data_IF_078261498174
#
_entry.id   IF_078261498174
#
_cell.length_a   1.000
_cell.length_b   1.000
_cell.length_c   1.000
_cell.angle_alpha   90.00
_cell.angle_beta   90.00
_cell.angle_gamma   90.00
#
_symmetry.space_group_name_H-M   'P 1'
#
loop_
_entity.id
_entity.type
_entity.pdbx_description
1 polymer ?
#
# COMPACT_ATOMS: atom_id res chain seq x y z
N UNK A 1 -1.97 12.02 -35.12
CA UNK A 1 -2.11 11.03 -34.54
C UNK A 1 -2.50 10.27 -36.66
N UNK A 2 -2.07 9.44 -37.04
CA UNK A 2 -1.75 8.87 -38.46
C UNK A 2 -2.42 8.06 -38.81
N UNK A 3 -3.78 7.82 -39.26
CA UNK A 3 -4.52 6.97 -39.25
C UNK A 3 -3.51 5.27 -40.12
N UNK A 4 -2.88 5.64 -41.00
CA UNK A 4 -2.15 4.25 -41.54
C UNK A 4 -1.54 4.04 -40.34
N UNK A 5 -0.92 4.32 -39.49
CA UNK A 5 -0.27 3.07 -38.67
C UNK A 5 -1.30 1.84 -38.26
N UNK A 6 -2.06 2.84 -37.76
CA UNK A 6 -3.12 1.40 -37.37
C UNK A 6 -3.69 0.25 -37.67
N UNK A 7 -3.46 0.25 -39.22
CA UNK A 7 -4.38 -0.79 -40.30
C UNK A 7 -3.13 -1.50 -40.94
N UNK A 8 -2.14 -0.82 -40.46
CA UNK A 8 -0.86 -1.76 -40.82
C UNK A 8 -0.53 -2.42 -39.98
N UNK A 9 -0.85 -2.42 -38.52
CA UNK A 9 -0.50 -2.99 -37.64
C UNK A 9 -1.97 -4.55 -37.45
N UNK A 10 -2.85 -3.32 -38.10
CA UNK A 10 -4.11 -4.25 -37.89
C UNK A 10 -4.07 -5.61 -38.65
N UNK A 11 -2.91 -5.52 -40.24
CA UNK A 11 -2.93 -6.37 -40.98
C UNK A 11 -1.82 -7.45 -41.09
N UNK A 12 -0.92 -7.35 -40.00
CA UNK A 12 0.08 -8.06 -39.90
C UNK A 12 -0.33 -9.21 -38.73
N UNK A 13 -1.50 -8.73 -38.06
CA UNK A 13 -2.35 -9.66 -37.08
C UNK A 13 -3.33 -10.67 -37.78
N UNK A 14 -3.85 -10.33 -38.63
CA UNK A 14 -4.94 -11.27 -39.78
C UNK A 14 -4.27 -11.77 -40.56
N UNK A 15 -2.77 -11.88 -41.25
CA UNK A 15 -2.02 -12.82 -42.17
C UNK A 15 -1.87 -14.09 -41.00
N UNK A 16 -2.74 -15.06 -40.97
CA UNK A 16 -2.65 -16.39 -40.59
C UNK A 16 -0.92 -17.19 -40.56
N UNK A 17 -0.51 -17.54 -39.48
CA UNK A 17 0.82 -17.56 -39.71
C UNK A 17 1.02 -19.14 -39.53
N UNK A 18 1.36 -20.27 -40.24
CA UNK A 18 1.18 -21.83 -40.25
C UNK A 18 1.73 -21.89 -39.63
N UNK A 19 1.28 -23.11 -38.31
CA UNK A 19 2.16 -23.39 -37.55
C UNK A 19 3.74 -24.01 -37.80
N UNK A 20 3.61 -24.47 -39.51
CA UNK A 20 4.99 -25.06 -39.65
C UNK A 20 6.05 -24.34 -39.90
N UNK A 21 5.90 -23.15 -40.12
CA UNK A 21 6.77 -22.02 -40.39
C UNK A 21 8.05 -20.95 -39.14
N UNK A 22 6.98 -21.56 -37.83
CA UNK A 22 7.63 -20.79 -36.93
C UNK A 22 8.59 -21.27 -35.85
N UNK A 23 8.89 -22.66 -36.45
CA UNK A 23 9.91 -23.54 -35.53
C UNK A 23 11.50 -23.14 -36.30
N UNK A 24 11.01 -22.78 -37.58
CA UNK A 24 12.94 -22.81 -38.18
C UNK A 24 13.63 -21.13 -38.13
N UNK A 25 12.41 -20.59 -37.51
CA UNK A 25 13.25 -19.09 -37.34
C UNK A 25 13.49 -19.25 -36.03
N UNK A 26 13.23 -19.92 -35.12
CA UNK A 26 13.80 -19.85 -33.53
C UNK A 26 15.14 -20.66 -33.23
N UNK A 27 15.94 -20.75 -34.15
CA UNK A 27 17.27 -21.36 -34.02
C UNK A 27 18.36 -20.34 -33.93
N UNK A 28 18.23 -18.94 -34.57
CA UNK A 28 19.37 -17.92 -35.09
C UNK A 28 18.91 -16.70 -33.82
N UNK A 29 17.63 -16.37 -34.24
CA UNK A 29 17.29 -15.32 -32.55
C UNK A 29 17.78 -15.66 -31.37
N UNK A 30 17.75 -16.95 -30.62
CA UNK A 30 17.40 -17.01 -29.42
C UNK A 30 18.92 -16.83 -28.54
N UNK A 31 20.24 -16.97 -29.36
CA UNK A 31 21.29 -17.03 -28.70
C UNK A 31 21.79 -14.99 -28.41
N UNK A 32 20.89 -14.24 -29.40
CA UNK A 32 21.41 -12.38 -29.22
C UNK A 32 20.01 -12.46 -28.26
N UNK A 33 18.85 -13.09 -28.27
CA UNK A 33 18.22 -12.90 -26.71
C UNK A 33 18.31 -12.86 -25.95
N UNK A 34 19.66 -13.89 -25.66
CA UNK A 34 19.89 -14.25 -24.46
C UNK A 34 21.26 -13.31 -23.83
N UNK A 35 22.00 -12.96 -25.09
CA UNK A 35 23.04 -12.16 -24.68
C UNK A 35 22.84 -10.87 -24.08
N UNK A 36 21.04 -10.40 -24.97
CA UNK A 36 20.19 -8.98 -24.66
C UNK A 36 20.15 -9.06 -22.94
N UNK A 37 19.47 -10.51 -22.61
CA UNK A 37 18.68 -10.76 -21.37
C UNK A 37 19.89 -10.73 -20.07
N UNK A 38 21.45 -11.11 -20.64
CA UNK A 38 22.48 -11.28 -19.87
C UNK A 38 23.18 -9.43 -19.29
N UNK A 39 22.92 -9.10 -20.55
CA UNK A 39 23.46 -7.61 -20.22
C UNK A 39 22.14 -6.42 -19.45
N UNK A 40 21.28 -7.08 -19.75
CA UNK A 40 19.85 -6.07 -19.52
C UNK A 40 19.95 -6.27 -18.02
N UNK A 41 20.11 -7.69 -17.52
CA UNK A 41 19.54 -8.18 -16.38
C UNK A 41 20.17 -6.81 -14.95
N UNK A 42 21.15 -6.38 -15.62
CA UNK A 42 21.77 -5.46 -14.30
C UNK A 42 21.59 -3.89 -14.28
N UNK A 43 21.08 -3.79 -15.19
CA UNK A 43 20.26 -2.23 -15.13
C UNK A 43 18.88 -1.76 -15.21
N UNK A 44 18.58 -2.95 -15.11
CA UNK A 44 16.65 -2.75 -15.10
C UNK A 44 15.99 -2.88 -13.84
N UNK A 45 17.30 -3.39 -13.01
CA UNK A 45 16.87 -3.38 -11.77
C UNK A 45 17.01 -2.09 -10.54
N UNK A 46 17.17 -1.05 -11.31
CA UNK A 46 17.40 0.35 -10.68
C UNK A 46 16.63 1.45 -11.14
N UNK A 47 15.38 1.93 -11.30
CA UNK A 47 14.94 3.02 -11.36
C UNK A 47 13.14 2.44 -11.14
N UNK A 48 13.30 2.25 -9.89
CA UNK A 48 11.58 2.21 -9.75
C UNK A 48 11.74 3.49 -8.58
N UNK A 49 11.72 4.87 -8.51
CA UNK A 49 11.60 5.13 -7.49
C UNK A 49 11.57 4.62 -6.37
N UNK A 50 12.22 4.15 -5.55
CA UNK A 50 11.64 4.39 -3.98
C UNK A 50 10.95 5.61 -3.48
N UNK A 51 9.27 5.13 -3.75
CA UNK A 51 8.56 6.07 -3.19
C UNK A 51 8.82 5.97 -1.61
N UNK A 52 9.49 7.02 -1.04
CA UNK A 52 9.84 6.89 0.22
C UNK A 52 8.30 7.44 0.79
N UNK A 53 8.24 5.95 1.25
CA UNK A 53 7.08 6.33 1.95
C UNK A 53 7.56 6.82 3.72
N UNK A 54 7.99 8.20 3.66
CA UNK A 54 8.20 8.27 5.14
C UNK A 54 7.18 8.03 6.00
N UNK A 55 7.82 7.14 7.13
CA UNK A 55 7.59 6.36 7.84
C UNK A 55 6.75 7.42 9.27
N UNK A 56 5.23 8.02 8.98
CA UNK A 56 4.82 9.28 10.21
C UNK A 56 4.51 8.75 11.39
N UNK A 57 4.86 9.60 11.90
CA UNK A 57 4.94 9.33 13.76
C UNK A 57 3.91 10.17 14.52
N UNK A 58 2.94 9.95 15.28
CA UNK A 58 1.83 10.67 15.79
C UNK A 58 1.37 9.66 16.69
N UNK A 59 1.72 10.98 18.41
CA UNK A 59 1.20 10.70 19.31
C UNK A 59 -0.56 10.83 19.57
N UNK A 60 -1.06 9.15 20.16
CA UNK A 60 -2.39 9.11 20.33
C UNK A 60 -2.62 9.03 21.70
N UNK A 61 -4.09 10.09 22.28
CA UNK A 61 -4.65 9.64 22.75
C UNK A 61 -5.99 9.64 22.53
N UNK A 62 -6.77 8.28 22.81
CA UNK A 62 -7.62 7.48 21.81
C UNK A 62 -9.01 7.47 23.30
N UNK A 63 -9.96 8.45 23.46
CA UNK A 63 -11.53 7.81 24.32
C UNK A 63 -12.10 6.83 23.50
N UNK A 64 -11.92 5.54 24.07
CA UNK A 64 -12.46 4.48 23.92
C UNK A 64 -13.58 3.44 24.82
N UNK A 65 -14.56 3.39 23.96
CA UNK A 65 -15.75 3.33 25.02
C UNK A 65 -16.36 1.53 24.16
N UNK A 66 -16.64 0.65 24.66
CA UNK A 66 -16.79 -0.19 24.70
C UNK A 66 -18.70 -0.72 24.22
N UNK A 67 -18.83 -1.58 23.52
CA UNK A 67 -20.35 -2.48 23.10
C UNK A 67 -20.83 -1.46 21.92
N UNK A 68 -22.10 -1.93 21.51
CA UNK A 68 -23.45 -1.17 20.48
C UNK A 68 -23.76 -0.22 20.94
N UNK A 69 -23.76 0.27 22.04
CA UNK A 69 -24.12 1.57 23.00
C UNK A 69 -23.04 2.43 23.34
N UNK A 70 -21.80 2.03 23.23
CA UNK A 70 -20.67 3.12 23.83
C UNK A 70 -20.68 3.26 24.96
N UNK A 71 -21.54 2.55 25.79
CA UNK A 71 -21.88 3.23 27.39
C UNK A 71 -20.75 3.27 28.42
N UNK A 72 -20.20 1.84 28.00
CA UNK A 72 -19.17 1.63 28.72
C UNK A 72 -17.46 2.43 28.44
N UNK A 73 -16.30 2.42 29.59
CA UNK A 73 -15.38 2.86 29.45
C UNK A 73 -14.39 1.61 29.55
N UNK A 74 -13.51 1.75 28.63
CA UNK A 74 -12.40 0.55 28.68
C UNK A 74 -11.76 0.83 29.65
N UNK A 75 -11.28 0.34 30.76
CA UNK A 75 -10.84 0.09 32.02
C UNK A 75 -9.35 -0.13 31.52
N UNK A 76 -8.50 0.79 32.60
CA UNK A 76 -7.00 1.12 32.27
C UNK A 76 -6.66 2.34 33.35
N UNK A 77 -5.07 2.89 33.01
CA UNK A 77 -5.03 3.84 33.90
C UNK A 77 -5.83 5.08 34.18
N UNK A 78 -6.04 5.42 33.28
CA UNK A 78 -7.26 6.37 33.28
C UNK A 78 -8.24 5.73 32.37
N UNK A 79 -9.64 5.35 33.24
CA UNK A 79 -11.10 4.91 32.65
C UNK A 79 -11.17 5.92 31.58
N UNK A 80 -11.37 4.85 30.20
CA UNK A 80 -11.71 5.12 28.82
C UNK A 80 -10.69 5.84 28.05
N UNK A 81 -9.95 5.61 28.35
CA UNK A 81 -8.75 6.08 27.46
C UNK A 81 -7.68 5.18 26.85
N UNK A 82 -6.96 5.59 25.85
CA UNK A 82 -5.60 3.97 25.61
C UNK A 82 -4.88 5.26 24.49
N UNK A 83 -3.71 5.71 25.43
CA UNK A 83 -2.42 5.91 24.66
C UNK A 83 -1.20 4.99 23.94
N UNK A 84 -0.54 5.76 23.20
CA UNK A 84 0.43 5.23 22.64
C UNK A 84 0.71 6.18 21.47
N UNK A 85 2.08 5.39 20.89
CA UNK A 85 2.50 5.62 19.51
C UNK A 85 1.41 5.11 17.72
N UNK A 86 1.07 5.99 16.93
CA UNK A 86 0.91 5.07 16.02
C UNK A 86 2.15 5.43 14.64
N UNK A 87 2.69 4.74 14.39
CA UNK A 87 3.69 4.19 13.07
C UNK A 87 2.83 4.03 12.04
N UNK A 88 3.11 4.87 11.04
CA UNK A 88 2.71 4.41 9.38
C UNK A 88 3.32 4.67 8.26
N UNK A 89 2.84 4.41 7.27
CA UNK A 89 3.77 4.88 5.87
C UNK A 89 1.80 5.47 5.58
N UNK A 90 1.94 6.81 4.43
CA UNK A 90 0.89 7.25 3.56
C UNK A 90 1.27 6.79 2.20
N UNK A 91 0.33 6.02 1.83
CA UNK A 91 -0.10 5.63 0.46
C UNK A 91 -0.23 6.96 -0.56
N UNK A 92 -0.36 6.68 -1.66
CA UNK A 92 -0.84 7.89 -2.52
C UNK A 92 -1.90 8.39 -2.84
N UNK A 93 -2.93 7.99 -2.08
CA UNK A 93 -4.69 8.64 -1.98
C UNK A 93 -4.72 8.61 -0.66
N UNK A 94 -3.85 8.46 0.58
CA UNK A 94 -4.07 8.56 1.99
C UNK A 94 -4.23 7.50 2.59
N UNK A 95 -3.92 6.44 1.91
CA UNK A 95 -4.20 4.55 2.41
C UNK A 95 -3.30 4.82 3.51
N UNK A 96 -4.03 3.98 4.51
CA UNK A 96 -3.03 3.55 5.92
C UNK A 96 -3.20 1.84 5.53
N UNK A 97 -2.07 1.39 4.74
CA UNK A 97 -2.11 -0.45 5.16
C UNK A 97 -1.18 -1.06 6.11
N UNK A 98 -0.09 -0.65 6.14
CA UNK A 98 0.69 -1.19 7.38
C UNK A 98 1.28 -0.76 8.53
N UNK A 99 -0.13 0.11 9.34
CA UNK A 99 0.03 0.91 10.19
C UNK A 99 0.26 0.35 11.47
N UNK A 100 0.91 0.59 12.86
CA UNK A 100 0.93 -0.03 14.32
C UNK A 100 0.89 1.06 15.08
N UNK A 101 0.13 0.75 15.83
CA UNK A 101 0.08 1.10 17.65
C UNK A 101 0.79 1.14 18.69
N UNK A 102 2.14 1.46 18.89
CA UNK A 102 2.52 0.94 20.20
C UNK A 102 1.78 1.30 20.89
N UNK A 103 1.16 0.70 22.17
CA UNK A 103 0.71 1.07 23.30
C UNK A 103 1.93 1.48 24.36
N UNK A 104 1.58 2.43 25.21
CA UNK A 104 2.08 2.83 26.45
C UNK A 104 2.32 1.44 27.30
N UNK A 105 1.67 0.37 27.51
CA UNK A 105 2.08 -0.69 28.17
C UNK A 105 2.83 -2.21 27.47
N UNK A 106 3.42 -1.28 26.13
CA UNK A 106 4.34 -2.20 25.31
C UNK A 106 3.88 -3.43 24.28
N UNK A 107 2.07 -3.22 24.69
CA UNK A 107 1.77 -3.81 23.27
C UNK A 107 1.52 -2.96 22.08
N UNK A 108 1.58 -4.35 21.04
CA UNK A 108 1.70 -3.42 19.69
C UNK A 108 -0.15 -4.12 19.09
N UNK A 109 -0.31 -3.05 18.44
CA UNK A 109 -1.64 -3.47 17.38
C UNK A 109 -1.43 -2.86 16.10
N UNK A 110 -2.12 -3.73 14.83
CA UNK A 110 -1.80 -3.38 13.86
C UNK A 110 -3.15 -2.08 13.39
N UNK A 111 -2.59 -1.93 12.43
CA UNK A 111 -3.53 -0.04 12.34
C UNK A 111 -3.51 -0.19 10.71
N UNK A 112 -5.28 -0.55 10.23
CA UNK A 112 -5.19 0.29 9.00
C UNK A 112 -6.09 1.51 8.68
N UNK A 113 -6.10 2.07 7.75
CA UNK A 113 -7.22 3.23 7.79
C UNK A 113 -7.03 4.26 6.46
N UNK A 114 -7.99 5.60 6.48
CA UNK A 114 -7.48 6.82 5.93
C UNK A 114 -7.29 7.97 5.96
N UNK A 115 -6.33 8.75 5.71
CA UNK A 115 -6.11 9.88 5.92
C UNK A 115 -6.90 10.84 4.90
N UNK A 116 -7.72 12.06 5.44
CA UNK A 116 -8.07 12.75 3.90
C UNK A 116 -8.13 14.02 4.34
N UNK A 117 -7.47 14.89 4.20
CA UNK A 117 -6.87 16.35 4.58
C UNK A 117 -6.15 16.20 6.18
N UNK A 118 -6.94 16.73 7.03
CA UNK A 118 -6.74 16.15 8.54
C UNK A 118 -7.46 15.39 9.16
N UNK A 119 -7.96 14.57 8.67
CA UNK A 119 -9.04 13.76 9.19
C UNK A 119 -8.20 12.46 9.36
N UNK A 120 -8.58 11.57 10.50
CA UNK A 120 -7.96 10.27 10.10
C UNK A 120 -8.72 9.48 10.23
N UNK A 121 -8.83 8.37 10.18
CA UNK A 121 -10.16 7.13 10.13
C UNK A 121 -9.11 5.62 10.29
N UNK A 122 -9.31 5.11 11.74
CA UNK A 122 -8.36 3.98 11.50
C UNK A 122 -9.00 3.11 12.16
N UNK A 123 -8.99 1.83 11.92
CA UNK A 123 -9.61 0.66 12.41
C UNK A 123 -8.16 -0.22 12.87
N UNK A 124 -8.83 -0.81 14.09
CA UNK A 124 -7.71 -1.35 14.59
C UNK A 124 -8.00 -2.62 15.18
N UNK A 125 -7.46 -3.81 15.27
CA UNK A 125 -8.06 -5.61 15.25
C UNK A 125 -7.48 -5.64 16.80
N UNK A 126 -7.90 -5.55 17.91
CA UNK A 126 -7.31 -5.46 19.48
C UNK A 126 -7.88 -7.15 20.01
N UNK A 127 -8.63 -7.78 18.77
CA UNK A 127 -8.68 -9.44 19.40
C UNK A 127 -9.45 -10.10 18.58
N UNK A 128 -9.85 -11.42 18.97
CA UNK A 128 -10.55 -12.21 17.93
C UNK A 128 -11.90 -11.51 18.33
N UNK A 129 -12.74 -10.92 16.81
CA UNK A 129 -13.87 -10.14 16.88
C UNK A 129 -14.19 -8.88 17.09
N UNK A 130 -12.98 -8.32 17.84
CA UNK A 130 -12.70 -7.67 18.78
C UNK A 130 -12.25 -6.12 17.91
N UNK A 131 -12.67 -4.98 17.22
CA UNK A 131 -11.94 -4.03 16.42
C UNK A 131 -12.55 -2.92 17.43
N UNK A 132 -11.58 -1.72 17.24
CA UNK A 132 -11.54 -0.43 17.42
C UNK A 132 -11.76 0.83 16.67
N UNK A 133 -12.34 1.60 16.51
CA UNK A 133 -12.52 2.48 15.61
C UNK A 133 -11.91 3.83 15.54
N UNK A 134 -11.41 4.33 15.44
CA UNK A 134 -10.64 5.63 15.80
C UNK A 134 -10.90 6.49 15.13
N UNK A 135 -11.26 7.95 15.26
CA UNK A 135 -11.89 8.75 14.14
C UNK A 135 -11.50 10.12 14.74
N UNK A 136 -10.69 11.53 14.25
CA UNK A 136 -10.06 11.86 15.19
C UNK A 136 -9.15 13.13 13.38
N UNK A 137 -8.55 13.56 14.10
CA UNK A 137 -7.87 14.81 13.69
C UNK A 137 -6.29 14.81 13.83
N UNK A 138 -5.07 15.06 13.04
CA UNK A 138 -3.90 15.21 13.14
C UNK A 138 -3.82 16.70 13.94
N UNK A 139 -3.51 16.90 15.36
CA UNK A 139 -3.14 18.23 15.59
C UNK A 139 -1.68 18.24 15.63
N UNK A 140 -1.63 19.09 14.53
CA UNK A 140 -0.29 19.90 14.66
C UNK A 140 -0.45 21.79 15.17
N UNK A 141 0.57 21.78 16.63
CA UNK A 141 0.48 23.16 16.74
C UNK A 141 1.60 23.79 15.92
N UNK A 142 0.90 24.97 15.77
CA UNK A 142 1.91 25.71 14.69
C UNK A 142 2.32 26.87 15.48
N UNK A 143 3.64 26.77 15.78
CA UNK A 143 4.27 27.32 16.91
C UNK A 143 4.26 28.54 16.00
#
# INVERSE_FOLDING_TARGET
MDPNHFDALSRTLASGLSRRQAVTRWSAAGLLAALAAAVGRERVAAVLPALQSDTCSLEIAANVRLGPSEAVLLQGTTPGELRGEIRFALGPDGEIDEGRWLLDGGSELAVVGQATGRALTLRVQAGIGQTIVLVGAGRQDLD
#
